data_IF_452545885407
#
_entry.id   IF_452545885407
#
_cell.length_a   1.000
_cell.length_b   1.000
_cell.length_c   1.000
_cell.angle_alpha   90.00
_cell.angle_beta   90.00
_cell.angle_gamma   90.00
#
_symmetry.space_group_name_H-M   'P 1'
#
loop_
_entity.id
_entity.type
_entity.pdbx_description
1 polymer ?
#
# COMPACT_ATOMS: atom_id res chain seq x y z
N UNK A 1 -1.17 -41.24 -18.43
CA UNK A 1 -2.17 -41.13 -17.31
C UNK A 1 -1.42 -39.64 -16.83
N UNK A 2 -2.34 -38.54 -17.72
CA UNK A 2 -2.06 -37.40 -16.73
C UNK A 2 -2.96 -37.23 -15.28
N UNK A 3 -2.67 -37.06 -14.35
CA UNK A 3 -3.64 -36.65 -13.34
C UNK A 3 -4.59 -35.27 -13.64
N UNK A 4 -5.36 -35.06 -13.92
CA UNK A 4 -6.53 -33.71 -13.75
C UNK A 4 -5.69 -33.21 -12.82
N UNK A 5 -5.15 -32.15 -12.68
CA UNK A 5 -4.56 -31.12 -11.35
C UNK A 5 -6.18 -30.62 -11.43
N UNK A 6 -6.95 -30.85 -11.02
CA UNK A 6 -8.16 -29.96 -10.79
C UNK A 6 -7.84 -28.73 -9.69
N UNK A 7 -7.59 -27.49 -10.03
CA UNK A 7 -8.34 -26.55 -8.67
C UNK A 7 -9.06 -26.53 -8.42
N UNK A 8 -9.86 -26.47 -7.10
CA UNK A 8 -11.28 -26.48 -6.58
C UNK A 8 -11.28 -24.92 -6.21
N UNK A 9 -12.79 -24.61 -6.91
CA UNK A 9 -12.68 -23.01 -7.41
C UNK A 9 -13.05 -22.24 -5.76
N UNK A 10 -13.68 -22.98 -4.94
CA UNK A 10 -13.66 -22.28 -3.57
C UNK A 10 -12.07 -22.24 -2.86
N UNK A 11 -11.29 -22.19 -3.48
CA UNK A 11 -9.75 -21.95 -2.92
C UNK A 11 -9.18 -21.20 -3.43
N UNK A 12 -10.00 -20.47 -4.75
CA UNK A 12 -9.85 -19.40 -5.30
C UNK A 12 -9.61 -17.82 -4.54
N UNK A 13 -10.21 -17.41 -3.61
CA UNK A 13 -10.34 -16.29 -2.77
C UNK A 13 -9.26 -16.26 -2.19
N UNK A 14 -8.63 -17.74 -1.18
CA UNK A 14 -7.52 -17.79 -0.60
C UNK A 14 -6.41 -17.81 -0.81
N UNK A 15 -6.56 -18.48 -1.87
CA UNK A 15 -5.06 -18.26 -2.76
C UNK A 15 -4.58 -16.95 -3.82
N UNK A 16 -5.69 -16.16 -4.06
CA UNK A 16 -5.41 -14.66 -4.36
C UNK A 16 -4.70 -14.08 -3.25
N UNK A 17 -5.46 -14.01 -1.95
CA UNK A 17 -4.55 -13.43 -0.63
C UNK A 17 -4.03 -13.64 -0.64
N UNK A 18 -3.32 -15.26 -0.58
CA UNK A 18 -1.89 -15.79 -0.62
C UNK A 18 -0.46 -14.92 -1.46
N UNK A 19 -1.30 -14.86 -2.87
CA UNK A 19 -0.31 -13.93 -3.80
C UNK A 19 -0.14 -12.54 -3.72
N UNK A 20 -1.13 -12.11 -3.00
CA UNK A 20 -0.92 -10.75 -2.62
C UNK A 20 -0.24 -10.62 -1.72
N UNK A 21 -0.20 -11.68 -0.76
CA UNK A 21 0.35 -11.35 0.65
C UNK A 21 1.75 -11.63 -0.03
N UNK A 22 2.01 -12.81 -0.94
CA UNK A 22 3.21 -12.81 -1.04
C UNK A 22 4.39 -11.77 -1.62
N UNK A 23 3.64 -11.06 -2.41
CA UNK A 23 3.92 -9.75 -3.53
C UNK A 23 4.37 -8.33 -2.06
N UNK A 24 3.32 -8.42 -1.56
CA UNK A 24 3.52 -7.61 0.05
C UNK A 24 4.86 -7.63 0.92
N UNK A 25 4.76 -9.20 0.84
CA UNK A 25 6.05 -9.57 1.66
C UNK A 25 7.45 -9.04 1.28
N UNK A 26 7.16 -9.64 -0.34
CA UNK A 26 8.72 -9.07 -0.90
C UNK A 26 8.97 -7.78 -1.05
N UNK A 27 8.04 -6.70 -0.80
CA UNK A 27 8.39 -5.20 -0.93
C UNK A 27 8.83 -4.91 0.12
N UNK A 28 8.34 -5.75 1.49
CA UNK A 28 8.61 -5.48 2.94
C UNK A 28 10.01 -5.58 3.13
N UNK A 29 10.53 -7.37 2.97
CA UNK A 29 11.92 -7.69 3.48
C UNK A 29 13.25 -6.00 2.71
N UNK A 30 13.05 -6.20 1.98
CA UNK A 30 13.75 -4.75 1.57
C UNK A 30 13.67 -3.50 2.20
N UNK A 31 12.79 -2.82 2.79
CA UNK A 31 12.63 -1.59 3.68
C UNK A 31 13.81 -1.42 4.35
N UNK A 32 14.60 -0.39 4.21
CA UNK A 32 13.77 1.49 3.73
C UNK A 32 14.61 0.95 2.16
N UNK A 33 15.44 0.22 1.98
CA UNK A 33 16.11 0.34 1.28
C UNK A 33 16.18 -0.56 -0.22
N UNK A 34 14.58 -0.59 -0.88
CA UNK A 34 14.52 -1.21 -1.71
C UNK A 34 14.96 -0.94 -3.29
N UNK A 35 16.06 -1.76 -4.01
CA UNK A 35 16.70 -1.30 -4.93
C UNK A 35 16.20 -1.56 -6.39
N UNK A 36 16.21 -0.32 -6.89
CA UNK A 36 15.60 0.26 -8.11
C UNK A 36 14.81 -0.60 -9.01
N UNK A 37 16.35 -1.59 -9.84
CA UNK A 37 15.48 -2.99 -10.61
C UNK A 37 14.70 -4.06 -10.00
N UNK A 38 14.48 -4.32 -8.31
CA UNK A 38 13.80 -5.24 -7.50
C UNK A 38 12.07 -4.25 -7.46
N UNK A 39 12.65 -2.73 -7.29
CA UNK A 39 10.88 -2.23 -7.33
C UNK A 39 10.83 -2.32 -8.20
N UNK A 40 11.60 -2.09 -9.52
CA UNK A 40 10.60 -2.13 -11.13
C UNK A 40 10.01 -3.60 -10.97
N UNK A 41 11.00 -4.25 -10.66
CA UNK A 41 10.02 -5.61 -10.46
C UNK A 41 8.82 -6.06 -10.13
N UNK A 42 8.85 -5.54 -8.89
CA UNK A 42 7.61 -5.78 -7.64
C UNK A 42 6.75 -4.76 -7.97
N UNK A 43 6.68 -3.79 -9.21
CA UNK A 43 5.23 -2.54 -9.09
C UNK A 43 4.81 -3.41 -10.78
N UNK A 44 6.30 -3.94 -11.70
CA UNK A 44 5.68 -4.68 -12.48
C UNK A 44 4.87 -6.24 -12.57
N UNK A 45 4.96 -6.89 -11.51
CA UNK A 45 4.59 -7.65 -11.15
C UNK A 45 3.05 -7.27 -10.60
N UNK A 46 2.74 -5.94 -9.58
CA UNK A 46 1.62 -5.50 -9.76
C UNK A 46 0.36 -5.16 -10.66
N UNK A 47 1.17 -4.95 -10.94
CA UNK A 47 0.76 -4.60 -12.52
C UNK A 47 0.17 -5.66 -13.09
N UNK A 48 1.13 -6.44 -13.53
CA UNK A 48 0.45 -8.03 -13.87
C UNK A 48 -0.84 -8.64 -13.27
N UNK A 49 -0.33 -8.68 -12.16
CA UNK A 49 -2.00 -9.10 -11.37
C UNK A 49 -3.20 -8.27 -11.37
N UNK A 50 -3.04 -6.96 -11.02
CA UNK A 50 -4.38 -6.28 -11.67
C UNK A 50 -4.50 -6.58 -13.06
N UNK A 51 -4.14 -6.64 -13.97
CA UNK A 51 -4.54 -6.96 -15.50
C UNK A 51 -4.79 -8.36 -15.71
N UNK A 52 -4.66 -9.08 -14.71
CA UNK A 52 -4.91 -10.45 -14.60
C UNK A 52 -6.42 -10.59 -13.93
N UNK A 53 -6.81 -9.56 -13.05
CA UNK A 53 -7.97 -10.33 -11.85
C UNK A 53 -8.18 -8.58 -11.48
N UNK A 54 -8.96 -8.26 -12.62
CA UNK A 54 -8.99 -6.49 -12.90
C UNK A 54 -10.80 -6.39 -12.07
N UNK A 55 -11.07 -7.86 -11.10
CA UNK A 55 -12.55 -7.38 -10.81
C UNK A 55 -12.28 -7.35 -9.14
N UNK A 56 -10.89 -8.09 -8.97
CA UNK A 56 -10.51 -8.57 -7.88
C UNK A 56 -9.54 -6.68 -6.83
N UNK A 57 -11.04 -6.49 -5.86
CA UNK A 57 -10.46 -5.34 -5.54
C UNK A 57 -9.21 -4.97 -4.33
N UNK A 58 -8.89 -5.76 -3.73
CA UNK A 58 -7.53 -5.89 -2.95
C UNK A 58 -6.07 -5.76 -4.09
N UNK A 59 -6.44 -6.85 -5.06
CA UNK A 59 -5.36 -6.79 -6.11
C UNK A 59 -5.05 -4.98 -6.48
N UNK A 60 -6.15 -4.39 -6.82
CA UNK A 60 -6.10 -2.90 -6.91
C UNK A 60 -5.32 -2.02 -5.62
N UNK A 61 -5.99 -2.56 -4.35
CA UNK A 61 -5.47 -2.05 -2.74
C UNK A 61 -3.87 -2.20 -3.10
N UNK A 62 -3.21 -3.69 -3.45
CA UNK A 62 -2.02 -3.72 -3.30
C UNK A 62 -0.99 -2.63 -4.42
N UNK A 63 -1.72 -3.06 -4.99
CA UNK A 63 -1.18 -2.17 -6.44
C UNK A 63 -1.00 -0.41 -6.01
N UNK A 64 -1.71 0.09 -5.51
CA UNK A 64 -2.33 1.46 -4.64
C UNK A 64 -0.98 1.57 -3.95
N UNK A 65 -1.27 0.79 -2.83
CA UNK A 65 -0.33 0.64 -1.40
C UNK A 65 0.96 0.53 -2.15
N UNK A 66 1.81 -0.24 -2.79
CA UNK A 66 3.04 0.02 -3.34
C UNK A 66 3.49 1.01 -4.38
N UNK A 67 2.72 1.92 -4.96
CA UNK A 67 3.21 2.55 -5.43
C UNK A 67 3.31 3.84 -4.68
N UNK A 68 1.80 4.19 -3.81
CA UNK A 68 2.19 5.48 -3.05
C UNK A 68 3.51 5.24 -1.98
N UNK A 69 3.66 3.98 -1.61
CA UNK A 69 4.46 4.03 -0.41
C UNK A 69 5.85 3.76 -1.35
N UNK A 70 6.29 3.17 -2.13
CA UNK A 70 7.55 3.98 -3.16
C UNK A 70 7.56 5.54 -3.44
N UNK A 71 6.62 5.72 -4.01
CA UNK A 71 6.82 7.30 -4.11
C UNK A 71 7.26 7.87 -3.19
N UNK A 72 7.69 7.39 -2.16
CA UNK A 72 8.14 8.47 -1.15
C UNK A 72 10.05 7.80 -0.77
N UNK A 73 9.97 7.00 -1.52
CA UNK A 73 11.42 6.27 -1.54
C UNK A 73 12.64 7.11 -1.65
N UNK A 74 12.76 8.20 -2.51
CA UNK A 74 13.54 9.14 -2.73
C UNK A 74 13.42 10.16 -0.89
N UNK A 75 12.83 10.54 -0.34
CA UNK A 75 12.87 11.13 0.58
C UNK A 75 13.20 10.40 1.82
N UNK A 76 13.32 8.82 2.14
CA UNK A 76 13.29 8.41 3.10
C UNK A 76 14.78 7.98 3.67
N UNK A 77 15.58 8.66 3.18
CA UNK A 77 17.03 8.71 3.53
C UNK A 77 17.38 9.93 3.68
N UNK A 78 18.38 10.57 4.52
CA UNK A 78 18.82 11.99 4.06
C UNK A 78 20.74 11.14 3.06
N UNK A 79 21.25 12.38 3.31
CA UNK A 79 22.46 12.31 2.31
C UNK A 79 23.51 11.00 3.04
N UNK A 80 23.20 10.87 4.45
CA UNK A 80 24.58 10.31 5.47
C UNK A 80 23.47 8.83 5.45
N UNK A 81 22.44 8.37 4.69
CA UNK A 81 21.53 6.99 5.09
C UNK A 81 20.84 6.63 5.98
N UNK A 82 20.72 7.99 6.91
CA UNK A 82 19.46 8.26 7.95
C UNK A 82 18.39 8.01 7.54
N UNK A 83 17.65 7.21 8.28
CA UNK A 83 16.16 7.50 7.86
C UNK A 83 15.23 8.96 8.61
N UNK A 84 14.77 9.21 7.74
CA UNK A 84 14.17 10.62 7.51
C UNK A 84 12.48 10.23 8.32
N UNK A 85 12.10 10.43 9.32
CA UNK A 85 10.67 10.42 9.70
C UNK A 85 9.17 11.30 8.20
N UNK A 86 8.56 10.29 8.52
CA UNK A 86 7.42 11.26 7.40
C UNK A 86 7.32 12.27 7.15
N UNK A 87 7.56 13.08 8.62
CA UNK A 87 6.95 14.23 9.24
C UNK A 87 7.92 15.29 8.73
N UNK A 88 9.07 15.02 8.54
CA UNK A 88 10.56 15.67 8.09
C UNK A 88 10.76 15.47 6.49
N UNK A 89 10.12 14.05 5.61
CA UNK A 89 10.43 14.08 4.42
C UNK A 89 9.80 15.39 3.71
N UNK A 90 10.32 15.62 2.75
CA UNK A 90 10.47 16.81 1.54
C UNK A 90 9.81 16.00 0.55
N UNK A 91 8.48 16.52 0.53
CA UNK A 91 7.27 15.90 -0.95
C UNK A 91 7.61 16.37 -1.93
N UNK A 92 8.32 17.54 -2.04
CA UNK A 92 9.52 17.62 -3.63
C UNK A 92 10.06 16.69 -4.18
N UNK A 93 10.86 15.78 -3.34
CA UNK A 93 11.35 14.39 -3.29
C UNK A 93 10.34 13.81 -4.19
N UNK A 94 9.18 13.30 -4.04
CA UNK A 94 8.34 12.34 -4.02
C UNK A 94 8.23 12.37 -5.52
N UNK A 95 8.12 10.34 -6.16
CA UNK A 95 7.65 10.55 -7.47
C UNK A 95 6.32 10.76 -7.48
N UNK A 96 5.75 11.96 -8.16
CA UNK A 96 4.20 12.29 -8.64
C UNK A 96 3.80 11.68 -9.25
N UNK A 97 4.25 10.76 -10.40
CA UNK A 97 4.05 9.81 -11.40
C UNK A 97 3.54 8.38 -10.70
N UNK A 98 4.46 8.01 -9.61
CA UNK A 98 3.56 6.43 -8.10
C UNK A 98 2.60 7.19 -7.52
N UNK A 99 2.84 8.38 -7.13
CA UNK A 99 1.42 9.36 -6.82
C UNK A 99 0.10 9.07 -7.21
N UNK A 100 -0.26 9.46 -8.83
CA UNK A 100 -0.98 9.79 -9.78
C UNK A 100 -1.04 8.13 -10.35
N UNK A 101 -0.93 6.75 -10.38
CA UNK A 101 -0.75 5.72 -10.46
C UNK A 101 -1.55 4.85 -9.20
N UNK A 102 -0.92 4.95 -7.99
CA UNK A 102 -1.24 4.52 -6.73
C UNK A 102 -2.35 5.29 -6.47
N UNK A 103 -2.95 6.27 -6.88
CA UNK A 103 -4.37 7.04 -6.82
C UNK A 103 -5.25 6.46 -7.65
N UNK A 104 -4.99 6.18 -9.19
CA UNK A 104 -5.76 5.46 -9.79
C UNK A 104 -5.96 3.66 -9.40
N UNK A 105 -5.58 3.51 -9.31
CA UNK A 105 -5.91 1.96 -8.42
C UNK A 105 -6.68 2.10 -7.39
N UNK A 106 -6.33 2.65 -6.56
CA UNK A 106 -7.13 2.98 -5.01
C UNK A 106 -8.55 3.10 -6.02
N UNK A 107 -8.76 4.42 -6.60
CA UNK A 107 -10.17 4.47 -7.39
C UNK A 107 -10.99 2.84 -7.70
N UNK A 108 -10.35 2.73 -8.71
CA UNK A 108 -10.25 1.04 -8.86
C UNK A 108 -10.58 0.22 -7.80
N UNK A 109 -10.28 -0.07 -6.70
CA UNK A 109 -10.50 -0.60 -5.78
C UNK A 109 -11.57 -0.23 -4.88
N UNK A 110 -11.57 1.13 -5.02
CA UNK A 110 -12.91 1.23 -4.35
C UNK A 110 -14.23 1.31 -5.30
N UNK A 111 -14.60 1.77 -6.15
CA UNK A 111 -15.26 1.40 -7.27
C UNK A 111 -15.91 0.08 -7.26
N UNK A 112 -15.08 -1.19 -6.41
CA UNK A 112 -15.23 -2.86 -7.01
C UNK A 112 -16.03 -2.81 -5.69
N UNK A 113 -16.18 -1.81 -4.23
CA UNK A 113 -16.91 -1.88 -3.23
C UNK A 113 -16.93 -3.10 -2.57
N UNK A 114 -15.42 -4.01 -2.51
CA UNK A 114 -14.72 -4.90 -1.32
C UNK A 114 -13.79 -4.44 -0.70
N UNK A 115 -13.98 -3.54 0.43
CA UNK A 115 -12.93 -3.15 1.24
C UNK A 115 -11.86 -3.95 1.82
N UNK A 116 -11.11 -3.62 1.93
CA UNK A 116 -9.95 -4.94 2.06
C UNK A 116 -8.62 -4.03 3.31
N UNK A 117 -8.03 -4.89 3.76
CA UNK A 117 -6.86 -4.01 4.52
C UNK A 117 -5.86 -3.56 3.51
N UNK A 118 -5.76 -4.09 2.38
CA UNK A 118 -4.61 -3.11 1.53
C UNK A 118 -4.94 -1.66 1.09
N UNK A 119 -6.30 -2.16 0.68
CA UNK A 119 -6.97 -0.64 0.17
C UNK A 119 -6.65 0.30 1.68
N UNK A 120 -6.95 -0.32 2.31
CA UNK A 120 -7.15 0.71 3.75
C UNK A 120 -5.67 1.56 3.78
N UNK A 121 -4.55 0.57 4.49
CA UNK A 121 -3.33 0.78 3.90
C UNK A 121 -2.73 1.95 2.96
N UNK A 122 -3.30 1.63 1.63
CA UNK A 122 -3.38 2.27 0.47
C UNK A 122 -3.94 3.76 0.42
N UNK A 123 -5.24 3.78 1.21
CA UNK A 123 -6.01 5.19 1.30
C UNK A 123 -5.19 5.91 2.85
N UNK A 124 -4.88 5.67 3.67
CA UNK A 124 -4.01 6.07 4.78
C UNK A 124 -2.16 6.73 4.23
N UNK A 125 -1.84 5.46 3.19
CA UNK A 125 -0.87 6.29 2.31
C UNK A 125 -0.96 7.94 1.21
N UNK A 126 -1.77 7.86 0.96
CA UNK A 126 -2.74 8.34 -0.15
C UNK A 126 -3.25 9.66 0.61
N UNK A 127 -3.39 9.67 1.83
CA UNK A 127 -3.25 11.19 2.93
C UNK A 127 -2.55 11.76 2.97
N UNK A 128 -1.11 10.76 3.91
CA UNK A 128 0.26 11.60 3.46
C UNK A 128 0.62 11.87 2.05
N UNK A 129 0.56 11.16 1.01
CA UNK A 129 0.59 11.65 -0.25
C UNK A 129 -0.08 13.08 -0.62
N UNK A 130 -1.27 13.47 -0.27
CA UNK A 130 -1.71 14.90 -0.29
C UNK A 130 -0.51 15.68 0.18
N UNK A 131 0.43 15.65 0.88
CA UNK A 131 1.55 16.40 1.23
C UNK A 131 1.86 17.37 0.24
N UNK A 132 2.39 16.47 -1.14
CA UNK A 132 3.02 17.06 -2.61
C UNK A 132 2.34 18.13 -3.23
N UNK A 133 1.10 18.48 -2.67
CA UNK A 133 0.34 19.14 -3.55
C UNK A 133 0.04 20.49 -2.65
N UNK A 134 0.53 20.21 -1.16
CA UNK A 134 0.50 21.27 -0.11
C UNK A 134 -0.66 21.18 0.79
N UNK A 135 -1.36 19.79 0.77
CA UNK A 135 -2.52 19.49 1.90
C UNK A 135 -2.02 19.12 2.58
N UNK A 136 -2.52 19.38 3.78
CA UNK A 136 -2.25 18.93 5.12
C UNK A 136 -3.26 17.79 5.56
N UNK A 137 -2.93 16.85 5.93
CA UNK A 137 -3.38 15.68 6.15
C UNK A 137 -4.78 15.78 7.18
N UNK A 138 -6.07 15.26 6.89
CA UNK A 138 -6.78 14.96 7.87
C UNK A 138 -6.26 14.03 8.93
N UNK A 139 -6.49 14.40 10.25
CA UNK A 139 -6.30 13.77 11.28
C UNK A 139 -7.39 12.58 11.80
N UNK A 140 -8.50 13.64 11.51
CA UNK A 140 -10.22 12.95 11.68
C UNK A 140 -10.16 11.44 10.70
N UNK A 141 -10.34 11.79 9.57
CA UNK A 141 -9.87 10.76 8.31
C UNK A 141 -9.24 9.67 8.68
N UNK A 142 -8.03 9.94 8.82
CA UNK A 142 -6.45 9.03 9.44
C UNK A 142 -7.24 8.26 10.18
N UNK A 143 -7.39 8.55 11.79
CA UNK A 143 -7.66 8.24 12.68
C UNK A 143 -8.87 6.89 12.40
N UNK A 144 -9.97 7.17 11.48
CA UNK A 144 -11.07 6.18 10.96
C UNK A 144 -10.63 5.13 10.28
N UNK A 145 -9.61 5.53 9.65
CA UNK A 145 -9.04 4.57 8.07
C UNK A 145 -8.04 3.67 9.44
N UNK A 146 -7.17 4.03 10.20
CA UNK A 146 -6.10 2.95 11.18
C UNK A 146 -7.06 2.21 12.43
N UNK A 147 -8.59 2.97 12.34
CA UNK A 147 -9.31 2.15 13.14
C UNK A 147 -10.14 1.02 12.71
N UNK A 148 -10.16 1.41 11.27
CA UNK A 148 -10.99 0.29 10.24
C UNK A 148 -9.80 -1.14 9.95
N UNK A 149 -8.53 -0.17 10.00
CA UNK A 149 -7.59 -1.30 9.66
C UNK A 149 -7.07 -2.51 10.65
N UNK A 150 -7.08 -1.63 12.01
CA UNK A 150 -6.61 -2.41 12.97
C UNK A 150 -8.04 -3.58 13.29
N UNK A 151 -9.08 -2.91 12.68
CA UNK A 151 -10.49 -4.10 13.17
C UNK A 151 -10.59 -5.46 12.02
N UNK A 152 -9.76 -4.98 10.99
CA UNK A 152 -9.42 -5.85 9.91
C UNK A 152 -8.23 -6.78 9.67
N UNK A 153 -7.42 -6.15 10.00
CA UNK A 153 -6.09 -6.98 9.92
C UNK A 153 -5.35 -6.42 11.23
N UNK A 154 -5.43 -6.37 12.53
CA UNK A 154 -4.57 -6.22 13.72
C UNK A 154 -3.01 -6.79 13.90
N UNK A 155 -2.57 -5.42 13.56
CA UNK A 155 -1.11 -5.86 14.08
C UNK A 155 -0.40 -4.96 15.01
N UNK A 156 0.48 -5.43 15.63
CA UNK A 156 1.17 -4.07 16.66
C UNK A 156 1.79 -2.90 16.30
N UNK A 157 2.68 -3.04 14.69
CA UNK A 157 2.61 -2.11 14.56
C UNK A 157 1.52 -1.11 14.02
N UNK A 158 0.13 -1.71 13.59
CA UNK A 158 -0.88 -0.61 13.34
C UNK A 158 -1.08 -0.15 14.24
N UNK A 159 -1.38 -0.93 15.79
CA UNK A 159 -2.08 -0.22 16.64
C UNK A 159 -0.95 0.70 17.48
N UNK A 160 0.41 0.99 17.23
CA UNK A 160 1.44 2.17 17.03
C UNK A 160 1.11 3.25 16.27
N UNK A 161 0.48 2.99 15.14
CA UNK A 161 0.48 4.26 14.28
C UNK A 161 -0.44 4.63 14.66
N UNK A 162 -1.66 3.87 14.65
CA UNK A 162 -3.22 4.10 15.71
C UNK A 162 -2.98 5.27 16.92
N UNK A 163 -2.11 5.16 17.79
CA UNK A 163 -1.98 5.72 19.16
C UNK A 163 -1.39 7.32 18.65
N UNK A 164 -0.43 7.20 17.37
CA UNK A 164 0.29 7.88 17.16
C UNK A 164 -0.62 8.74 16.40
N UNK A 165 -1.52 8.46 15.40
CA UNK A 165 -2.85 9.74 15.12
C UNK A 165 -3.60 9.97 16.21
N UNK A 166 -4.32 9.08 16.65
CA UNK A 166 -5.17 9.94 18.14
C UNK A 166 -4.23 10.94 19.30
N UNK A 167 -2.95 11.33 19.08
CA UNK A 167 -2.10 11.91 19.57
C UNK A 167 -2.54 13.37 18.97
N UNK A 168 -2.74 12.86 17.93
CA UNK A 168 -2.74 14.06 16.80
C UNK A 168 -4.49 14.74 16.85
N UNK A 169 -4.69 14.02 17.63
CA UNK A 169 -6.64 14.25 17.04
C UNK A 169 -7.13 14.74 18.45
N UNK A 170 -6.23 14.76 19.94
CA UNK A 170 -6.50 15.10 21.09
C UNK A 170 -5.85 16.74 21.65
#
# INVERSE_FOLDING_TARGET
DAIPFEIPDDAAPERVAAVLEAVYGAYGIEWPTVPRDRLALILGLAEVITETMPLVAEAHGLAALLCLSSARLPARLDEAGRFVPLADQDPARWDRHLIALGHRHLRTAHALSAVGPFQLEAAINAMHCARAVGSVPDWVTLRRLHESLQVLAPTAGGGVALAAVIAETD
#
